data_IF_670102173931
#
_entry.id   IF_670102173931
#
_cell.length_a   1.000
_cell.length_b   1.000
_cell.length_c   1.000
_cell.angle_alpha   90.00
_cell.angle_beta   90.00
_cell.angle_gamma   90.00
#
_symmetry.space_group_name_H-M   'P 1'
#
loop_
_entity.id
_entity.type
_entity.pdbx_description
1 polymer ?
#
# COMPACT_ATOMS: atom_id res chain seq x y z
N UNK A 1 -16.02 15.73 26.15
CA UNK A 1 -17.18 16.22 25.51
C UNK A 1 -16.65 15.33 24.24
N UNK A 2 -17.83 14.36 23.81
CA UNK A 2 -17.98 13.49 22.52
C UNK A 2 -18.69 14.75 21.24
N UNK A 3 -17.41 15.21 20.59
CA UNK A 3 -18.47 15.88 19.56
C UNK A 3 -18.40 14.75 18.51
N UNK A 4 -20.01 14.65 18.71
CA UNK A 4 -20.63 13.77 17.63
C UNK A 4 -19.95 13.75 16.45
N UNK A 5 -19.24 12.38 15.87
CA UNK A 5 -18.70 12.13 14.78
C UNK A 5 -19.35 12.02 13.76
N UNK A 6 -20.80 11.97 13.83
CA UNK A 6 -21.85 11.60 12.83
C UNK A 6 -22.41 12.47 11.66
N UNK A 7 -21.21 13.59 11.60
CA UNK A 7 -21.53 14.69 10.75
C UNK A 7 -20.05 15.05 9.96
N UNK A 8 -19.18 14.51 9.79
CA UNK A 8 -17.92 14.44 8.81
C UNK A 8 -18.58 14.66 7.43
N UNK A 9 -18.00 15.52 6.78
CA UNK A 9 -18.20 15.47 5.19
C UNK A 9 -16.49 16.06 5.16
N UNK A 10 -16.23 14.84 3.81
CA UNK A 10 -14.66 15.46 3.30
C UNK A 10 -15.11 15.94 1.96
N UNK A 11 -14.92 17.48 1.98
CA UNK A 11 -15.02 17.88 0.98
C UNK A 11 -14.02 17.95 -0.33
N UNK A 12 -13.18 17.73 0.16
CA UNK A 12 -12.00 17.11 -0.11
C UNK A 12 -11.61 15.75 -0.88
N UNK A 13 -12.86 14.79 -0.78
CA UNK A 13 -12.85 13.80 -1.38
C UNK A 13 -13.96 13.69 -2.22
N UNK A 14 -13.96 14.30 -3.11
CA UNK A 14 -14.79 14.68 -4.37
C UNK A 14 -14.95 13.36 -5.25
N UNK A 15 -15.95 12.43 -5.23
CA UNK A 15 -16.22 11.49 -6.04
C UNK A 15 -16.04 11.64 -7.73
N UNK A 16 -14.65 10.47 -8.42
CA UNK A 16 -14.68 10.59 -9.56
C UNK A 16 -15.57 10.78 -10.53
N UNK A 17 -15.51 11.43 -11.54
CA UNK A 17 -16.50 11.75 -12.26
C UNK A 17 -15.99 10.57 -13.46
N UNK A 18 -16.88 9.66 -13.58
CA UNK A 18 -17.20 8.36 -14.51
C UNK A 18 -17.27 9.08 -15.83
N UNK A 19 -16.34 8.59 -16.79
CA UNK A 19 -16.59 9.06 -18.43
C UNK A 19 -16.59 8.10 -18.99
N UNK A 20 -17.03 8.88 -20.77
CA UNK A 20 -17.39 7.19 -21.64
C UNK A 20 -16.22 5.75 -21.61
N UNK A 21 -15.04 6.49 -21.13
CA UNK A 21 -13.85 5.54 -21.28
C UNK A 21 -13.80 4.57 -20.23
N UNK A 22 -14.69 4.64 -19.16
CA UNK A 22 -15.03 3.88 -18.08
C UNK A 22 -16.14 2.93 -18.80
N UNK A 23 -16.42 2.67 -20.02
CA UNK A 23 -17.13 1.72 -20.40
C UNK A 23 -16.72 0.76 -21.04
N UNK A 24 -15.37 1.09 -21.36
CA UNK A 24 -14.82 -0.44 -22.22
C UNK A 24 -14.89 -1.56 -21.31
N UNK A 25 -14.95 -2.75 -22.06
CA UNK A 25 -15.04 -3.71 -21.43
C UNK A 25 -14.05 -4.37 -21.01
N UNK A 26 -13.87 -5.24 -20.17
CA UNK A 26 -12.69 -6.27 -19.75
C UNK A 26 -12.60 -7.56 -21.12
N UNK A 27 -11.21 -7.68 -21.24
CA UNK A 27 -11.17 -8.85 -22.32
C UNK A 27 -11.35 -10.10 -22.07
N UNK A 28 -12.65 -10.95 -22.32
CA UNK A 28 -13.07 -11.74 -22.09
C UNK A 28 -12.26 -12.90 -21.36
N UNK A 29 -12.53 -13.69 -20.60
CA UNK A 29 -12.02 -14.93 -19.79
C UNK A 29 -11.42 -15.76 -20.83
N UNK A 30 -10.51 -16.07 -20.39
CA UNK A 30 -9.42 -17.01 -21.15
C UNK A 30 -8.60 -16.96 -22.63
N UNK A 31 -8.74 -15.36 -22.58
CA UNK A 31 -7.98 -14.84 -23.91
C UNK A 31 -6.71 -14.77 -23.22
N UNK A 32 -5.73 -14.85 -23.73
CA UNK A 32 -4.36 -14.67 -23.85
C UNK A 32 -3.67 -13.56 -24.20
N UNK A 33 -3.27 -13.10 -23.23
CA UNK A 33 -3.18 -11.26 -22.88
C UNK A 33 -1.16 -11.13 -22.99
N UNK A 34 -1.12 -10.33 -24.48
CA UNK A 34 -0.19 -9.62 -24.52
C UNK A 34 0.56 -8.73 -23.93
N UNK A 35 1.56 -8.75 -23.23
CA UNK A 35 2.20 -7.61 -22.67
C UNK A 35 2.20 -6.45 -23.50
N UNK A 36 1.41 -4.99 -23.17
CA UNK A 36 1.69 -3.71 -23.79
C UNK A 36 0.46 -3.98 -24.99
N UNK A 37 -0.01 -4.76 -24.96
CA UNK A 37 -1.41 -4.81 -25.93
C UNK A 37 -2.61 -4.23 -25.41
N UNK A 38 -3.47 -3.55 -26.26
CA UNK A 38 -4.45 -2.97 -25.88
C UNK A 38 -5.21 -3.86 -24.75
N UNK A 39 -5.55 -4.93 -25.05
CA UNK A 39 -6.37 -5.91 -24.32
C UNK A 39 -5.34 -6.18 -22.68
N UNK A 40 -3.99 -6.01 -22.76
CA UNK A 40 -3.23 -5.70 -21.54
C UNK A 40 -3.56 -4.21 -20.84
N UNK A 41 -3.75 -3.49 -21.14
CA UNK A 41 -4.01 -1.78 -21.25
C UNK A 41 -5.52 -2.03 -20.17
N UNK A 42 -6.48 -2.58 -21.37
CA UNK A 42 -7.94 -2.84 -20.45
C UNK A 42 -8.02 -3.60 -18.98
N UNK A 43 -7.56 -4.64 -19.41
CA UNK A 43 -7.62 -5.92 -17.91
C UNK A 43 -6.96 -4.90 -17.18
N UNK A 44 -5.68 -4.28 -17.24
CA UNK A 44 -5.13 -3.43 -15.79
C UNK A 44 -5.73 -2.48 -15.07
N UNK A 45 -6.50 -2.06 -16.23
CA UNK A 45 -7.20 -0.15 -15.68
C UNK A 45 -8.70 -1.13 -15.45
N UNK A 46 -9.50 -1.88 -15.63
CA UNK A 46 -11.17 -2.12 -15.50
C UNK A 46 -10.42 -3.05 -14.00
N UNK A 47 -9.56 -4.07 -13.90
CA UNK A 47 -9.17 -4.28 -12.50
C UNK A 47 -9.51 -3.30 -11.36
N UNK A 48 -8.30 -2.33 -11.71
CA UNK A 48 -8.54 -1.10 -10.83
C UNK A 48 -10.08 -0.79 -10.98
N UNK A 49 -10.49 -0.25 -11.49
CA UNK A 49 -12.22 0.25 -11.62
C UNK A 49 -12.92 -0.52 -11.51
N UNK A 50 -13.01 -1.41 -11.46
CA UNK A 50 -14.61 -2.52 -11.90
C UNK A 50 -14.46 -3.34 -9.71
N UNK A 51 -12.80 -3.44 -9.54
CA UNK A 51 -12.85 -3.88 -7.60
C UNK A 51 -12.73 -2.80 -6.85
N UNK A 52 -13.41 -2.09 -7.23
CA UNK A 52 -13.40 -0.50 -5.91
C UNK A 52 -14.32 -0.79 -5.55
N UNK A 53 -14.15 -0.28 -4.08
CA UNK A 53 -15.12 -0.10 -2.87
C UNK A 53 -15.59 1.27 -2.56
N UNK A 54 -16.80 1.67 -2.71
CA UNK A 54 -17.10 3.31 -2.30
C UNK A 54 -17.25 3.39 -0.56
N UNK A 55 -16.77 2.71 -0.23
CA UNK A 55 -16.93 3.27 1.47
C UNK A 55 -16.57 4.09 1.97
N UNK A 56 -16.57 5.35 2.74
CA UNK A 56 -16.84 5.96 2.70
C UNK A 56 -16.14 6.39 3.97
N UNK A 57 -15.06 7.19 4.66
CA UNK A 57 -14.41 7.33 5.61
C UNK A 57 -15.23 7.99 6.86
N UNK A 58 -16.00 8.92 6.67
CA UNK A 58 -16.69 9.33 7.10
C UNK A 58 -18.05 8.87 8.22
N UNK A 59 -18.59 7.74 7.52
CA UNK A 59 -19.24 6.15 7.71
C UNK A 59 -18.81 5.21 8.36
N UNK A 60 -17.33 5.46 8.96
CA UNK A 60 -16.43 4.65 9.92
C UNK A 60 -16.75 4.83 11.46
N UNK A 61 -17.14 3.90 11.78
CA UNK A 61 -17.54 3.61 13.32
C UNK A 61 -15.77 3.37 14.02
N UNK A 62 -15.37 4.30 14.79
CA UNK A 62 -14.09 4.27 15.53
C UNK A 62 -14.27 3.48 16.94
N UNK A 63 -14.35 2.13 17.14
CA UNK A 63 -14.55 1.50 18.64
C UNK A 63 -13.82 2.39 20.00
N UNK A 64 -14.63 2.19 20.83
CA UNK A 64 -14.38 2.41 22.36
C UNK A 64 -12.88 1.61 22.40
N UNK A 65 -11.57 2.20 22.36
CA UNK A 65 -10.76 1.01 23.04
C UNK A 65 -10.68 1.43 24.65
N UNK A 66 -10.02 0.44 24.94
CA UNK A 66 -9.70 -0.33 26.70
C UNK A 66 -8.20 1.08 26.52
N UNK A 67 -8.28 1.58 28.09
CA UNK A 67 -6.99 1.89 28.39
C UNK A 67 -5.53 1.32 27.32
N UNK A 68 -5.40 0.55 28.04
CA UNK A 68 -3.87 -0.37 27.97
C UNK A 68 -3.87 -0.18 26.53
N UNK A 69 -4.96 -0.68 25.05
CA UNK A 69 -4.96 -0.91 23.60
C UNK A 69 -5.55 0.84 23.41
N UNK A 70 -5.48 1.76 23.98
CA UNK A 70 -5.35 3.01 23.81
C UNK A 70 -3.89 3.70 23.52
N UNK A 71 -3.46 3.43 24.82
CA UNK A 71 -1.90 3.60 25.17
C UNK A 71 -1.14 3.12 24.17
N UNK A 72 -1.59 2.13 23.77
CA UNK A 72 -0.35 1.35 22.73
C UNK A 72 -0.53 1.77 21.20
N UNK A 73 -1.83 2.34 21.29
CA UNK A 73 -1.98 2.88 19.46
C UNK A 73 -1.15 4.22 19.69
N UNK A 74 -1.31 5.38 21.03
CA UNK A 74 -1.00 6.14 21.06
C UNK A 74 0.61 7.00 21.16
N UNK A 75 1.19 5.58 21.78
CA UNK A 75 2.64 5.56 21.74
C UNK A 75 3.17 5.15 20.31
N UNK A 76 2.88 4.53 19.23
CA UNK A 76 3.47 4.48 18.25
C UNK A 76 3.84 5.67 17.42
N UNK A 77 5.33 5.95 17.18
CA UNK A 77 5.62 7.11 16.83
C UNK A 77 5.69 6.91 14.76
N UNK A 78 4.41 6.67 14.77
CA UNK A 78 4.42 6.19 12.66
C UNK A 78 3.26 7.06 12.67
N UNK A 79 2.42 7.98 12.99
CA UNK A 79 1.21 8.48 12.65
C UNK A 79 1.40 9.09 11.82
N UNK A 80 2.06 10.28 12.29
CA UNK A 80 2.36 11.75 11.15
C UNK A 80 3.33 10.92 10.01
N UNK A 81 3.85 10.29 9.96
CA UNK A 81 4.69 9.26 8.63
C UNK A 81 3.99 9.08 7.81
N UNK A 82 3.00 8.09 8.46
CA UNK A 82 1.70 7.47 7.71
C UNK A 82 1.05 8.14 6.90
N UNK A 83 0.20 9.46 7.96
CA UNK A 83 -0.54 10.21 7.43
C UNK A 83 0.32 10.96 6.17
N UNK A 84 1.56 11.37 6.36
CA UNK A 84 2.13 12.35 4.97
C UNK A 84 2.79 11.44 4.31
N UNK A 85 2.94 10.17 4.11
CA UNK A 85 2.93 9.19 3.19
C UNK A 85 2.41 8.97 2.43
N UNK A 86 1.00 8.55 3.03
CA UNK A 86 -0.37 8.47 2.34
C UNK A 86 -0.53 10.26 1.41
N UNK A 87 0.10 11.49 1.95
CA UNK A 87 -0.63 12.57 1.45
C UNK A 87 0.34 12.70 0.37
N UNK A 88 1.54 12.49 0.19
CA UNK A 88 2.44 12.40 -1.18
C UNK A 88 2.56 11.21 -1.68
N UNK A 89 2.12 10.12 -1.54
CA UNK A 89 1.50 8.91 -2.26
C UNK A 89 0.35 9.91 -3.43
N UNK A 90 -0.98 10.17 -2.64
CA UNK A 90 -1.76 11.02 -3.51
C UNK A 90 -1.22 12.11 -4.20
N UNK A 91 -0.53 13.10 -4.23
CA UNK A 91 0.26 14.24 -4.98
C UNK A 91 0.78 13.42 -6.12
N UNK A 92 1.68 12.56 -5.70
CA UNK A 92 2.45 11.74 -6.69
C UNK A 92 1.70 10.88 -7.52
N UNK A 93 0.77 10.40 -7.60
CA UNK A 93 -0.01 9.52 -8.66
C UNK A 93 -1.13 10.63 -9.20
N UNK A 94 -1.55 11.30 -7.98
CA UNK A 94 -2.25 12.95 -9.11
C UNK A 94 -1.58 13.01 -10.19
N UNK A 95 -0.17 13.73 -9.80
CA UNK A 95 0.27 14.80 -10.73
C UNK A 95 1.17 14.08 -11.80
N UNK A 96 1.47 12.70 -11.82
CA UNK A 96 1.76 11.73 -12.84
C UNK A 96 -0.28 11.18 -13.95
N UNK A 97 -1.37 11.65 -13.22
CA UNK A 97 -2.16 11.11 -13.63
C UNK A 97 -2.37 12.44 -14.79
N UNK A 98 -2.06 13.93 -14.47
CA UNK A 98 -2.19 14.48 -15.81
C UNK A 98 -1.48 14.74 -16.80
N UNK A 99 -0.42 13.57 -16.64
CA UNK A 99 0.51 13.70 -18.36
C UNK A 99 -0.15 12.58 -19.12
N UNK A 100 -1.15 11.40 -18.52
CA UNK A 100 -2.12 10.25 -19.64
C UNK A 100 -2.97 10.54 -20.35
N UNK A 101 -2.11 10.20 -21.35
CA UNK A 101 -3.41 10.60 -22.11
C UNK A 101 -4.45 9.61 -22.80
N UNK A 102 -3.62 8.42 -22.75
CA UNK A 102 -5.28 7.31 -22.99
C UNK A 102 -6.45 7.30 -21.86
N UNK A 103 -7.39 7.83 -22.28
CA UNK A 103 -9.06 7.88 -21.28
C UNK A 103 -8.85 6.99 -20.07
N UNK A 104 -9.06 5.38 -20.78
CA UNK A 104 -8.79 4.48 -19.78
C UNK A 104 -7.99 4.18 -18.62
N UNK A 105 -6.41 4.46 -19.30
CA UNK A 105 -5.77 4.48 -18.38
C UNK A 105 -5.33 5.36 -16.92
N UNK A 106 -5.76 6.93 -17.46
CA UNK A 106 -6.31 8.06 -17.06
C UNK A 106 -6.85 7.97 -15.93
N UNK A 107 -8.36 7.22 -16.28
CA UNK A 107 -9.44 7.24 -15.19
C UNK A 107 -8.65 5.86 -14.30
N UNK A 108 -7.99 5.15 -14.11
CA UNK A 108 -7.40 3.65 -13.61
C UNK A 108 -6.28 4.91 -12.48
N UNK A 109 -5.65 5.28 -13.11
CA UNK A 109 -4.78 6.10 -11.97
C UNK A 109 -5.44 7.42 -11.80
N UNK A 110 -5.91 8.09 -11.96
CA UNK A 110 -7.19 8.83 -11.11
C UNK A 110 -7.54 8.40 -9.71
N UNK A 111 -8.49 6.94 -10.01
CA UNK A 111 -8.80 6.21 -9.30
C UNK A 111 -7.83 5.99 -7.86
N UNK A 112 -6.78 5.49 -8.46
CA UNK A 112 -5.68 4.92 -7.87
C UNK A 112 -5.26 6.27 -6.85
N UNK A 113 -5.05 7.60 -7.40
CA UNK A 113 -4.92 9.15 -6.38
C UNK A 113 -6.05 9.61 -5.76
N UNK A 114 -7.18 8.63 -6.46
CA UNK A 114 -8.34 9.14 -5.29
C UNK A 114 -8.32 8.39 -3.97
N UNK A 115 -7.82 6.73 -3.92
CA UNK A 115 -7.65 6.01 -3.10
C UNK A 115 -6.55 6.26 -2.07
N UNK A 116 -5.51 6.79 -2.36
CA UNK A 116 -4.79 7.15 -1.72
C UNK A 116 -4.92 8.36 -0.93
N UNK A 117 -5.66 9.39 -1.17
CA UNK A 117 -5.99 10.48 -0.64
C UNK A 117 -6.87 9.97 0.67
N UNK A 118 -7.44 8.78 -0.09
CA UNK A 118 -8.64 8.15 1.22
C UNK A 118 -8.07 7.56 2.22
N UNK A 119 -6.80 6.86 1.59
CA UNK A 119 -6.26 6.42 3.27
C UNK A 119 -5.50 7.48 4.02
N UNK A 120 -5.36 8.86 3.41
CA UNK A 120 -4.87 9.92 4.53
C UNK A 120 -6.10 10.12 5.12
N UNK A 121 -6.90 10.04 4.30
CA UNK A 121 -8.22 10.87 5.23
C UNK A 121 -8.62 9.52 6.68
N UNK A 122 -8.71 8.34 6.12
CA UNK A 122 -8.90 7.24 6.84
C UNK A 122 -7.92 7.29 8.20
N UNK A 123 -6.72 7.64 7.87
CA UNK A 123 -5.45 7.87 9.24
C UNK A 123 -5.89 8.83 9.72
N UNK A 124 -6.06 10.25 9.37
CA UNK A 124 -6.21 11.50 10.20
C UNK A 124 -7.81 11.32 10.58
N UNK A 125 -8.37 10.78 10.22
CA UNK A 125 -9.55 10.21 11.11
C UNK A 125 -9.48 9.42 12.62
N UNK A 126 -8.68 8.87 12.16
CA UNK A 126 -8.25 7.59 13.43
C UNK A 126 -7.26 8.31 14.16
N UNK A 127 -6.62 8.77 13.64
CA UNK A 127 -5.28 9.80 15.27
C UNK A 127 -6.67 10.66 15.83
N UNK A 128 -7.66 11.18 14.78
CA UNK A 128 -8.29 12.19 15.54
C UNK A 128 -9.41 11.75 16.30
N UNK A 129 -9.51 10.43 15.99
CA UNK A 129 -10.41 10.02 17.38
C UNK A 129 -9.98 9.18 18.18
N UNK A 130 -8.46 8.85 19.15
CA UNK A 130 -8.02 8.47 19.53
C UNK A 130 -7.29 9.44 20.80
N UNK A 131 -7.15 10.84 19.76
CA UNK A 131 -6.95 11.76 20.29
C UNK A 131 -5.03 11.64 20.50
N UNK A 132 -5.01 11.21 19.25
CA UNK A 132 -3.39 11.51 18.74
C UNK A 132 -3.32 12.41 18.01
N UNK A 133 -1.77 13.61 18.74
CA UNK A 133 -1.16 14.99 18.28
C UNK A 133 -0.60 14.86 17.11
N UNK A 134 -0.89 14.77 15.84
CA UNK A 134 0.04 15.02 14.94
C UNK A 134 0.79 16.20 14.63
N UNK A 135 1.72 15.98 14.06
CA UNK A 135 2.83 16.95 13.84
C UNK A 135 2.00 17.61 12.79
N UNK A 136 2.12 19.16 12.13
CA UNK A 136 1.98 19.81 11.80
C UNK A 136 2.11 18.99 9.90
N UNK A 137 1.43 19.07 9.05
CA UNK A 137 1.62 17.88 7.99
C UNK A 137 2.61 19.07 7.15
N UNK A 138 3.24 19.02 5.94
CA UNK A 138 4.00 19.58 5.46
C UNK A 138 3.31 19.88 4.07
N UNK A 139 3.45 20.82 3.08
CA UNK A 139 3.40 21.02 1.61
C UNK A 139 3.58 19.58 1.34
N UNK A 140 2.46 18.97 0.54
CA UNK A 140 2.68 18.08 -0.90
C UNK A 140 2.66 19.09 -2.07
N UNK A 141 3.94 19.25 -1.95
CA UNK A 141 4.43 19.99 -3.38
C UNK A 141 4.58 18.87 -4.44
N UNK A 142 3.98 19.75 -5.74
CA UNK A 142 3.86 18.93 -6.77
C UNK A 142 5.32 18.20 -7.68
N UNK A 143 5.45 17.14 -7.74
CA UNK A 143 6.98 16.39 -8.61
C UNK A 143 7.68 17.06 -9.12
N UNK A 144 8.31 16.97 -9.66
CA UNK A 144 9.25 17.84 -10.70
C UNK A 144 9.73 16.87 -12.34
N UNK A 145 9.92 15.50 -11.35
CA UNK A 145 9.92 14.33 -12.59
C UNK A 145 8.68 13.93 -11.97
N UNK A 146 6.71 13.42 -12.43
CA UNK A 146 6.21 12.74 -12.28
C UNK A 146 6.06 11.29 -12.67
N UNK A 147 7.08 11.05 -13.50
CA UNK A 147 6.90 9.76 -13.87
C UNK A 147 7.69 8.79 -13.01
N UNK A 148 9.35 9.49 -12.69
CA UNK A 148 10.07 9.11 -11.14
C UNK A 148 9.41 9.45 -9.93
N UNK A 149 8.55 10.31 -9.54
CA UNK A 149 8.00 10.04 -8.16
C UNK A 149 7.17 8.97 -7.88
N UNK A 150 5.94 8.61 -9.19
CA UNK A 150 4.89 7.27 -9.39
C UNK A 150 5.94 6.35 -9.35
N UNK A 151 6.84 5.94 -10.04
CA UNK A 151 7.56 4.77 -10.00
C UNK A 151 8.34 4.57 -8.24
N UNK A 152 8.67 5.73 -7.84
CA UNK A 152 8.87 5.30 -6.45
C UNK A 152 8.26 5.18 -5.02
N UNK A 153 6.62 5.72 -5.38
CA UNK A 153 5.46 5.28 -5.11
C UNK A 153 5.39 4.27 -5.01
N UNK A 154 4.51 3.61 -6.28
CA UNK A 154 4.49 2.01 -6.26
C UNK A 154 5.67 0.67 -5.92
N UNK A 155 7.20 1.51 -6.48
CA UNK A 155 7.58 0.21 -5.92
C UNK A 155 8.01 0.08 -4.35
N UNK A 156 8.20 1.24 -3.62
CA UNK A 156 7.70 1.21 -2.39
C UNK A 156 6.20 0.78 -2.15
N UNK A 157 5.24 0.95 -2.32
CA UNK A 157 3.80 0.37 -1.71
C UNK A 157 4.33 -1.42 -1.83
N UNK A 158 4.69 -2.09 -3.61
CA UNK A 158 5.23 -3.32 -3.70
C UNK A 158 6.13 -3.98 -2.38
N UNK A 159 6.87 -3.08 -1.75
CA UNK A 159 7.47 -3.27 -0.39
C UNK A 159 6.75 -3.12 0.35
N UNK A 160 6.25 -2.30 0.79
CA UNK A 160 5.45 -1.78 2.21
C UNK A 160 4.01 -2.30 2.62
N UNK A 161 3.03 -3.11 1.28
CA UNK A 161 1.91 -3.62 1.45
C UNK A 161 2.09 -5.06 1.85
N UNK A 162 3.76 -5.44 1.02
CA UNK A 162 4.20 -7.49 1.39
C UNK A 162 4.31 -7.57 2.96
N UNK A 163 4.97 -6.53 3.58
CA UNK A 163 4.95 -6.47 5.06
C UNK A 163 3.94 -6.23 5.89
N UNK A 164 3.08 -5.05 5.35
CA UNK A 164 2.00 -4.57 5.77
C UNK A 164 0.54 -5.50 6.44
N UNK A 165 1.13 -6.54 5.29
CA UNK A 165 -0.22 -7.33 5.31
C UNK A 165 0.14 -8.66 5.74
N UNK A 166 1.16 -9.19 5.99
CA UNK A 166 1.57 -9.99 7.16
C UNK A 166 1.49 -9.37 8.50
N UNK A 167 1.66 -7.98 8.87
CA UNK A 167 2.17 -7.19 10.10
C UNK A 167 0.54 -7.32 10.21
N UNK A 168 -0.42 -7.18 9.49
CA UNK A 168 -1.81 -6.99 9.86
C UNK A 168 -2.70 -8.22 10.14
N UNK A 169 -2.58 -9.20 9.60
CA UNK A 169 -2.71 -10.64 9.95
C UNK A 169 -2.08 -10.96 11.14
N UNK A 170 -0.68 -10.77 11.43
CA UNK A 170 -0.48 -10.70 12.90
C UNK A 170 -1.03 -10.06 13.80
N UNK A 171 -0.99 -8.77 13.87
CA UNK A 171 -1.78 -7.86 14.46
C UNK A 171 -3.39 -9.10 15.03
N UNK A 172 -3.92 -9.11 13.65
CA UNK A 172 -5.58 -10.06 14.19
C UNK A 172 -5.11 -11.12 15.05
N UNK A 173 -4.32 -12.09 14.72
CA UNK A 173 -3.72 -13.35 15.27
C UNK A 173 -3.36 -13.16 16.55
N UNK A 174 -2.87 -12.33 17.07
CA UNK A 174 -2.42 -12.24 18.35
C UNK A 174 -3.42 -11.41 19.46
N UNK A 175 -4.71 -10.85 18.77
CA UNK A 175 -5.63 -10.24 19.08
C UNK A 175 -4.91 -8.84 19.57
N UNK A 176 -3.52 -8.22 19.12
CA UNK A 176 -2.70 -6.63 19.86
C UNK A 176 -3.52 -5.32 19.53
N UNK A 177 -4.48 -5.91 18.94
CA UNK A 177 -5.73 -4.91 18.37
C UNK A 177 -7.07 -5.54 18.69
N UNK A 178 -8.51 -4.85 18.80
CA UNK A 178 -9.80 -5.45 18.44
C UNK A 178 -9.98 -5.51 17.69
N UNK A 179 -10.66 -6.84 17.37
CA UNK A 179 -11.04 -7.01 15.82
C UNK A 179 -11.61 -6.27 14.64
N UNK A 180 -12.52 -5.31 15.47
CA UNK A 180 -13.30 -4.57 15.18
C UNK A 180 -12.58 -3.16 14.83
N UNK A 181 -11.35 -3.17 15.06
CA UNK A 181 -10.60 -2.00 14.73
C UNK A 181 -9.91 -2.34 13.88
N UNK A 182 -9.11 -3.62 13.54
CA UNK A 182 -8.90 -4.16 12.39
C UNK A 182 -9.22 -4.45 11.20
N UNK A 183 -10.93 -4.66 11.69
CA UNK A 183 -11.46 -5.06 10.43
C UNK A 183 -12.22 -3.27 9.61
N UNK A 184 -12.03 -2.49 10.30
CA UNK A 184 -11.84 -0.89 9.90
C UNK A 184 -10.94 -0.62 9.06
N UNK A 185 -9.94 -1.12 8.28
CA UNK A 185 -8.59 -1.05 7.75
C UNK A 185 -8.59 -2.14 6.73
N UNK A 186 -9.10 -3.67 6.55
CA UNK A 186 -9.31 -3.81 5.92
C UNK A 186 -9.87 -3.89 4.73
N UNK A 187 -10.64 -2.67 3.86
CA UNK A 187 -10.94 -1.64 3.22
C UNK A 187 -9.73 -1.24 2.14
N UNK A 188 -9.27 -0.63 3.39
CA UNK A 188 -7.48 -0.24 2.86
C UNK A 188 -6.59 -0.89 2.44
N UNK A 189 -6.54 -2.26 3.26
CA UNK A 189 -5.53 -3.43 3.10
C UNK A 189 -5.91 -4.30 1.38
N UNK A 190 -7.49 -4.41 0.95
CA UNK A 190 -7.89 -4.36 -0.44
C UNK A 190 -7.17 -3.31 -1.31
N UNK A 191 -7.61 -1.59 -1.01
CA UNK A 191 -6.85 -0.69 -2.43
C UNK A 191 -5.32 -1.16 -2.00
N UNK A 192 -4.64 -1.46 -1.18
CA UNK A 192 -2.89 -1.81 -1.08
C UNK A 192 -2.80 -2.90 -2.44
N UNK A 193 -3.35 -3.89 -1.99
CA UNK A 193 -3.74 -4.80 -2.84
C UNK A 193 -4.31 -4.83 -4.54
N UNK A 194 -4.95 -4.01 -4.74
CA UNK A 194 -5.16 -3.48 -6.39
C UNK A 194 -3.99 -1.84 -6.99
N UNK A 195 -3.70 -1.52 -6.29
CA UNK A 195 -2.23 -0.41 -6.25
C UNK A 195 -1.38 -1.33 -6.59
N UNK A 196 -0.63 -2.21 -5.97
CA UNK A 196 0.19 -3.05 -6.29
C UNK A 196 0.10 -3.23 -7.37
N UNK A 197 -0.56 -4.32 -7.66
CA UNK A 197 -1.45 -5.05 -8.75
C UNK A 197 -1.45 -4.49 -9.87
N UNK A 198 -2.14 -3.14 -9.63
CA UNK A 198 -2.27 -2.25 -10.83
C UNK A 198 -0.96 -1.57 -11.19
N UNK A 199 -0.41 -1.47 -10.76
CA UNK A 199 1.29 -0.88 -10.82
C UNK A 199 2.59 -1.52 -11.33
N UNK A 200 2.45 -2.94 -11.24
CA UNK A 200 3.62 -3.67 -11.57
C UNK A 200 2.65 -3.95 -12.86
N UNK A 201 1.69 -4.27 -13.67
CA UNK A 201 0.47 -4.11 -14.28
C UNK A 201 1.31 -2.81 -15.41
N UNK A 202 0.97 -1.74 -15.00
CA UNK A 202 1.07 -0.36 -15.80
C UNK A 202 3.03 -0.70 -16.29
N UNK A 203 3.71 -0.84 -15.41
CA UNK A 203 5.06 -1.13 -15.32
C UNK A 203 4.93 -1.74 -16.63
N UNK A 204 5.03 -2.93 -16.69
CA UNK A 204 5.22 -3.96 -17.89
C UNK A 204 4.43 -3.47 -18.91
N UNK A 205 3.05 -2.94 -18.84
CA UNK A 205 2.74 -2.39 -20.22
C UNK A 205 3.21 -1.31 -20.62
N UNK A 206 3.74 0.02 -19.76
CA UNK A 206 4.19 1.21 -20.37
C UNK A 206 5.90 0.89 -20.33
N UNK A 207 6.85 -0.12 -20.19
CA UNK A 207 8.28 -0.52 -21.03
C UNK A 207 7.55 -1.06 -22.69
N UNK A 208 6.27 -1.62 -22.49
CA UNK A 208 6.12 -2.17 -24.01
C UNK A 208 5.76 -1.31 -24.91
N UNK A 209 4.61 -0.30 -24.75
CA UNK A 209 4.17 1.31 -25.51
C UNK A 209 4.75 2.39 -25.42
N UNK A 210 6.05 2.09 -24.67
CA UNK A 210 6.83 3.40 -24.35
C UNK A 210 7.36 3.55 -26.15
N UNK A 211 8.30 4.38 -26.71
CA UNK A 211 9.23 4.28 -27.85
C UNK A 211 10.34 3.67 -27.40
N UNK A 212 10.99 3.15 -27.97
CA UNK A 212 12.06 1.90 -27.81
C UNK A 212 13.76 3.01 -27.69
N UNK A 213 13.70 4.43 -27.37
CA UNK A 213 14.58 5.37 -27.61
C UNK A 213 14.66 6.13 -26.05
N UNK A 214 13.55 5.63 -25.52
CA UNK A 214 13.09 6.55 -24.33
C UNK A 214 13.16 4.85 -23.25
N UNK A 215 13.51 3.84 -23.07
CA UNK A 215 13.52 2.73 -22.66
C UNK A 215 14.70 2.83 -21.57
N UNK A 216 15.77 2.98 -22.28
CA UNK A 216 17.05 3.24 -21.55
C UNK A 216 17.06 4.32 -20.11
N UNK A 217 16.34 5.53 -20.72
CA UNK A 217 16.40 6.46 -19.58
C UNK A 217 15.27 5.94 -18.53
N UNK A 218 13.82 5.09 -19.18
CA UNK A 218 13.12 4.39 -18.13
C UNK A 218 13.67 3.20 -17.09
N UNK A 219 14.41 2.81 -18.04
CA UNK A 219 15.16 1.86 -17.23
C UNK A 219 16.46 2.12 -15.93
N UNK A 220 17.09 3.27 -16.90
CA UNK A 220 17.65 4.03 -15.53
C UNK A 220 17.08 4.75 -14.07
N UNK A 221 16.16 5.41 -14.57
CA UNK A 221 15.02 6.13 -13.47
C UNK A 221 14.66 4.78 -12.92
N UNK A 222 14.31 3.60 -12.82
CA UNK A 222 13.85 2.48 -12.58
C UNK A 222 15.50 1.58 -11.92
N UNK A 223 16.24 2.27 -11.95
CA UNK A 223 17.63 1.64 -11.09
C UNK A 223 17.94 2.58 -10.51
N UNK A 224 17.55 3.86 -10.67
CA UNK A 224 17.53 5.02 -9.46
C UNK A 224 16.92 4.87 -8.50
N UNK A 225 15.37 4.64 -8.79
CA UNK A 225 14.21 4.36 -7.72
C UNK A 225 15.00 3.05 -6.60
N UNK A 226 15.20 1.75 -7.16
CA UNK A 226 15.88 0.75 -6.64
C UNK A 226 16.73 1.14 -5.71
N UNK A 227 17.97 1.91 -6.37
CA UNK A 227 19.00 2.52 -5.39
C UNK A 227 18.44 3.38 -4.15
N UNK A 228 17.84 3.82 -4.24
CA UNK A 228 16.78 4.81 -2.97
C UNK A 228 16.58 4.07 -2.08
N UNK A 229 15.37 2.84 -2.39
CA UNK A 229 14.95 2.12 -1.90
C UNK A 229 15.99 1.26 -1.17
N UNK A 230 16.59 0.48 -1.62
CA UNK A 230 17.45 -0.25 -0.99
C UNK A 230 18.70 0.82 -0.01
N UNK A 231 19.40 1.61 -0.63
CA UNK A 231 19.67 2.76 0.18
C UNK A 231 18.56 2.70 1.68
N UNK A 232 17.99 3.27 1.57
CA UNK A 232 16.97 3.93 2.70
C UNK A 232 16.90 2.21 3.61
N UNK A 233 16.41 1.33 3.34
CA UNK A 233 16.58 0.09 4.32
C UNK A 233 17.98 -0.35 4.34
N UNK A 234 19.02 -0.31 3.83
CA UNK A 234 20.27 0.02 4.45
C UNK A 234 20.62 0.72 5.57
N UNK A 235 20.22 2.00 5.54
CA UNK A 235 20.36 3.36 6.35
C UNK A 235 19.62 2.86 7.78
N UNK A 236 18.07 2.30 7.46
CA UNK A 236 17.41 1.97 8.81
C UNK A 236 18.20 0.54 9.64
N UNK A 237 18.73 -0.33 8.80
CA UNK A 237 19.45 -0.93 8.87
C UNK A 237 20.81 -0.58 10.21
N UNK A 238 21.73 -0.25 9.52
CA UNK A 238 22.69 0.52 9.74
C UNK A 238 22.63 1.40 10.92
N UNK A 239 21.29 1.44 11.78
CA UNK A 239 21.18 2.09 12.75
C UNK A 239 21.37 3.67 13.16
N UNK A 240 20.17 4.33 13.91
CA UNK A 240 20.10 5.07 14.54
C UNK A 240 21.02 5.96 14.44
N UNK A 241 21.48 6.88 13.96
CA UNK A 241 22.12 7.92 14.06
C UNK A 241 21.48 9.10 14.83
N UNK A 242 21.91 10.10 15.20
CA UNK A 242 20.80 11.20 15.31
C UNK A 242 20.58 12.19 14.68
N UNK A 243 19.60 13.07 14.64
CA UNK A 243 19.05 13.72 13.28
C UNK A 243 18.87 12.72 12.19
N UNK A 244 17.50 11.95 11.70
CA UNK A 244 17.09 11.52 10.42
C UNK A 244 15.74 11.86 10.30
N UNK A 245 14.76 12.75 10.61
CA UNK A 245 13.71 12.66 10.30
C UNK A 245 13.11 12.20 9.07
N UNK A 246 13.76 11.45 8.29
CA UNK A 246 13.84 11.32 6.93
C UNK A 246 14.26 9.79 6.44
N UNK A 247 14.21 8.98 7.55
CA UNK A 247 14.96 7.36 8.34
C UNK A 247 13.71 6.73 8.13
N UNK A 248 12.84 7.64 8.57
CA UNK A 248 11.45 7.36 9.64
C UNK A 248 10.43 6.59 8.71
N UNK A 249 10.12 7.07 7.62
CA UNK A 249 9.33 6.47 6.21
C UNK A 249 8.77 5.29 6.01
N UNK A 250 10.04 4.46 6.61
CA UNK A 250 9.83 2.65 6.24
C UNK A 250 10.14 1.98 7.51
N UNK A 251 10.07 2.63 8.61
CA UNK A 251 10.52 1.80 10.03
C UNK A 251 9.35 0.82 10.45
N UNK A 252 8.56 0.64 9.71
CA UNK A 252 6.84 0.09 10.63
C UNK A 252 7.18 -1.57 10.08
N UNK A 253 7.40 -1.30 8.73
CA UNK A 253 7.45 -2.46 7.78
C UNK A 253 8.50 -3.95 7.87
N UNK A 254 9.54 -3.48 8.40
CA UNK A 254 10.84 -4.20 9.32
C UNK A 254 11.01 -4.73 10.28
N UNK A 255 10.82 -3.35 11.18
CA UNK A 255 10.51 -3.37 12.88
C UNK A 255 8.86 -3.71 13.42
N UNK A 256 8.45 -3.79 12.62
CA UNK A 256 6.83 -3.79 13.15
C UNK A 256 6.56 -5.20 14.03
N UNK A 257 7.26 -6.07 14.05
CA UNK A 257 6.70 -7.16 15.00
C UNK A 257 7.51 -6.86 16.39
N UNK A 258 8.57 -6.18 16.57
CA UNK A 258 9.12 -5.53 17.82
C UNK A 258 8.53 -4.50 18.87
N UNK A 259 7.72 -3.51 17.31
CA UNK A 259 6.75 -2.73 18.20
C UNK A 259 5.29 -3.07 18.36
N UNK A 260 4.74 -4.34 17.71
CA UNK A 260 3.63 -5.38 17.99
C UNK A 260 3.51 -6.33 19.41
N UNK A 261 4.98 -6.23 20.25
CA UNK A 261 5.52 -6.72 21.16
C UNK A 261 4.98 -8.12 21.35
N UNK A 262 4.82 -8.87 19.79
CA UNK A 262 5.32 -10.12 20.06
C UNK A 262 6.19 -10.53 19.53
N UNK A 263 7.17 -11.76 20.08
CA UNK A 263 8.19 -12.92 19.70
C UNK A 263 7.97 -13.49 18.73
N UNK A 264 7.73 -12.74 17.04
CA UNK A 264 7.63 -13.23 15.99
C UNK A 264 8.95 -13.25 15.28
N UNK A 265 9.55 -14.66 14.80
CA UNK A 265 10.87 -15.22 14.73
C UNK A 265 10.69 -14.10 13.27
N UNK A 266 12.54 -13.55 12.30
CA UNK A 266 11.82 -13.24 11.26
C UNK A 266 11.76 -13.98 10.03
N UNK A 267 11.87 -15.77 10.04
CA UNK A 267 11.40 -16.39 9.44
C UNK A 267 9.83 -17.02 9.23
N UNK A 268 9.38 -16.84 10.43
CA UNK A 268 7.92 -16.56 10.77
C UNK A 268 7.12 -15.74 10.46
N UNK A 269 7.40 -14.37 10.55
CA UNK A 269 6.70 -13.22 9.50
C UNK A 269 7.08 -13.36 8.41
N UNK A 270 8.03 -13.92 7.81
CA UNK A 270 8.54 -13.89 6.30
C UNK A 270 7.15 -15.22 5.71
N UNK A 271 7.00 -16.08 6.05
CA UNK A 271 6.07 -16.90 5.96
C UNK A 271 4.96 -16.17 5.80
N UNK A 272 4.42 -15.23 6.96
CA UNK A 272 3.08 -14.78 6.77
C UNK A 272 2.93 -13.51 5.54
N UNK A 273 3.57 -13.20 5.82
CA UNK A 273 4.10 -12.15 4.86
C UNK A 273 3.50 -12.35 3.07
N UNK A 274 4.39 -14.00 2.81
CA UNK A 274 4.01 -14.52 1.61
C UNK A 274 2.71 -15.15 1.84
N UNK A 275 2.51 -16.20 2.66
CA UNK A 275 0.84 -15.97 2.58
C UNK A 275 -0.28 -15.10 1.91
N UNK A 276 0.17 -14.42 3.05
CA UNK A 276 -0.96 -12.95 3.02
C UNK A 276 -0.87 -12.20 1.73
N UNK A 277 0.06 -12.07 0.82
CA UNK A 277 0.61 -11.68 -0.15
C UNK A 277 -0.28 -12.46 -1.36
N UNK A 278 -0.08 -13.79 -1.67
CA UNK A 278 -0.81 -14.52 -2.28
C UNK A 278 -2.42 -15.17 -2.26
N UNK A 279 -2.65 -14.78 -0.72
CA UNK A 279 -4.39 -14.66 -0.26
C UNK A 279 -5.05 -13.41 -0.96
N UNK A 280 -4.33 -12.15 -0.47
CA UNK A 280 -5.12 -10.84 -0.97
C UNK A 280 -5.04 -10.88 -2.42
N UNK A 281 -3.74 -11.29 -2.85
CA UNK A 281 -3.63 -11.33 -4.42
C UNK A 281 -3.96 -12.12 -5.32
N UNK A 282 -4.50 -13.25 -4.58
CA UNK A 282 -5.47 -14.24 -5.65
C UNK A 282 -6.60 -14.16 -6.30
N UNK A 283 -7.75 -13.67 -5.27
CA UNK A 283 -8.76 -12.95 -5.56
C UNK A 283 -8.97 -12.18 -7.32
N UNK A 284 -7.91 -11.79 -7.60
CA UNK A 284 -7.95 -10.70 -8.95
C UNK A 284 -7.28 -11.79 -9.97
N UNK A 285 -7.96 -11.20 -11.64
CA UNK A 285 -7.79 -11.95 -12.84
C UNK A 285 -6.30 -12.58 -12.42
N UNK A 286 -5.99 -14.08 -13.09
CA UNK A 286 -4.74 -14.64 -12.53
C UNK A 286 -3.81 -14.46 -13.84
N UNK A 287 -4.55 -13.59 -14.89
CA UNK A 287 -3.48 -12.93 -16.06
C UNK A 287 -2.87 -11.90 -16.12
N UNK A 288 -3.20 -11.17 -14.76
CA UNK A 288 -2.19 -10.01 -14.51
C UNK A 288 -1.12 -10.45 -13.96
N UNK A 289 0.08 -9.35 -14.23
CA UNK A 289 1.30 -10.01 -13.27
C UNK A 289 1.06 -9.65 -11.63
N UNK A 290 2.05 -9.97 -11.15
CA UNK A 290 1.79 -10.03 -9.61
C UNK A 290 3.49 -9.58 -9.27
N UNK A 291 3.40 -8.78 -8.34
CA UNK A 291 5.03 -8.47 -7.33
C UNK A 291 5.45 -9.39 -7.49
N UNK A 292 6.67 -9.34 -7.45
CA UNK A 292 7.93 -11.13 -7.81
C UNK A 292 8.64 -10.40 -6.89
N UNK A 293 9.17 -9.69 -6.81
CA UNK A 293 10.93 -9.33 -5.91
C UNK A 293 11.39 -9.46 -4.97
N UNK A 294 9.99 -8.65 -4.22
CA UNK A 294 9.82 -8.77 -2.47
C UNK A 294 9.55 -10.63 -2.19
N UNK A 295 8.51 -11.05 -2.99
CA UNK A 295 8.59 -12.54 -2.59
C UNK A 295 9.54 -13.17 -2.89
N UNK A 296 10.07 -13.26 -3.97
CA UNK A 296 11.21 -14.07 -4.26
C UNK A 296 12.26 -13.83 -3.69
N UNK A 297 12.81 -12.55 -3.10
CA UNK A 297 13.51 -12.53 -1.78
C UNK A 297 13.68 -12.94 -0.36
N UNK A 298 12.04 -13.12 -0.16
CA UNK A 298 11.78 -13.51 1.40
C UNK A 298 12.07 -15.06 0.79
N UNK A 299 11.43 -15.51 -0.19
CA UNK A 299 11.42 -17.28 -0.47
C UNK A 299 13.14 -17.78 -0.68
N UNK A 300 14.20 -16.76 -0.81
CA UNK A 300 15.49 -16.81 -1.01
C UNK A 300 16.03 -17.31 0.56
N UNK A 301 15.66 -15.74 1.37
CA UNK A 301 15.79 -15.89 2.86
C UNK A 301 15.67 -16.99 3.79
N UNK A 302 14.54 -17.29 3.20
CA UNK A 302 13.66 -18.54 4.03
C UNK A 302 14.46 -19.89 3.58
N UNK A 303 15.04 -19.97 2.62
CA UNK A 303 15.95 -21.05 1.79
C UNK A 303 16.91 -21.21 2.79
N UNK A 304 17.32 -20.44 3.49
CA UNK A 304 19.13 -20.41 4.78
C UNK A 304 18.20 -20.15 6.08
N UNK A 305 17.12 -20.05 6.43
CA UNK A 305 16.64 -19.69 7.91
C UNK A 305 15.99 -21.15 8.44
N UNK A 306 16.87 -22.24 7.68
CA UNK A 306 16.09 -23.46 8.48
C UNK A 306 14.47 -23.84 8.14
N UNK A 307 14.40 -25.34 8.65
CA UNK A 307 12.65 -25.69 8.45
C UNK A 307 11.59 -25.60 10.17
N UNK A 308 10.72 -25.05 9.86
CA UNK A 308 10.39 -24.31 10.63
C UNK A 308 9.51 -25.13 11.57
N UNK A 309 9.96 -24.60 13.32
CA UNK A 309 9.91 -25.07 14.17
C UNK A 309 8.38 -25.73 14.37
N UNK A 310 7.90 -26.54 14.52
CA UNK A 310 6.72 -27.11 14.79
C UNK A 310 5.60 -26.44 16.01
N UNK A 311 4.14 -25.90 15.62
CA UNK A 311 3.66 -25.04 16.28
C UNK A 311 3.15 -26.02 17.56
N UNK A 312 3.82 -25.14 18.94
CA UNK A 312 3.18 -25.94 20.25
C UNK A 312 1.79 -26.51 20.08
N UNK A 313 1.89 -27.43 19.96
CA UNK A 313 0.05 -28.55 20.20
C UNK A 313 -0.16 -27.95 21.24
N UNK A 314 -1.63 -27.52 21.33
CA UNK A 314 -2.72 -27.05 21.76
C UNK A 314 -2.18 -27.51 23.44
N UNK A 315 -2.58 -26.77 24.52
CA UNK A 315 -2.78 -27.51 25.66
C UNK A 315 -4.05 -27.44 26.17
N UNK A 316 -4.00 -29.30 25.45
CA UNK A 316 -5.57 -29.63 26.06
C UNK A 316 -5.62 -29.46 27.90
N UNK A 317 -6.31 -28.94 28.45
CA UNK A 317 -7.14 -28.78 30.10
C UNK A 317 -7.77 -28.09 29.63
#
# INVERSE_FOLDING_TARGET
MATSLASRTHPDLEPLTISPASFEAPPPPGQRIRLGSPEHRSLLSRMMLDSHDAYRPALIHWPELDDETRNRIVSLPIWDIAVQTEGRASMNVKTFNERIQDPLLHEAIGMNAYEERRHKIVLADMVQAYGIELAPEPDYVRPRDPEFAFMRTGYSECIDSFFGFGLFKLAKDTGFFPDELIDTFEPVMREEGRHILFFVNWVAWWRRTMPWWRRPLFEAKVLLVWLFLIGERISMAKGMGADNTKAQENNFTLNGSKELGVEVTFPELARICLAENDRRLGVYDPRLIRPKFVPAMMRLALKFAGKPKPAPQGAAA
#
